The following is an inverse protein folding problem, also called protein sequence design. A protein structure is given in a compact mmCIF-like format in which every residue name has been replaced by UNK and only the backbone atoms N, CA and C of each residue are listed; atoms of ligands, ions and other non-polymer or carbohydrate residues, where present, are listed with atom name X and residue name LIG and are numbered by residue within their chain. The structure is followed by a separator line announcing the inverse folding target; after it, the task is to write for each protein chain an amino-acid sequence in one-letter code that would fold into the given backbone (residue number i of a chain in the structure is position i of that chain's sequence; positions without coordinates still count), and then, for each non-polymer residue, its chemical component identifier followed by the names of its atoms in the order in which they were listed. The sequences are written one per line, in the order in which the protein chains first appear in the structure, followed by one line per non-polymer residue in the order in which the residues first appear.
data_IF_254338745437
#
_entry.id   IF_254338745437
#
_cell.length_a   1.000
_cell.length_b   1.000
_cell.length_c   1.000
_cell.angle_alpha   90.00
_cell.angle_beta   90.00
_cell.angle_gamma   90.00
#
_symmetry.space_group_name_H-M   'P 1'
#
loop_
_entity.id
_entity.type
_entity.pdbx_description
1 polymer ?
#
# COMPACT_ATOMS: atom_id res chain seq x y z
N UNK A 1 -7.79 -24.27 -16.73
CA UNK A 1 -8.37 -23.67 -17.72
C UNK A 1 -6.75 -23.04 -18.41
N UNK A 2 -6.21 -22.73 -19.60
CA UNK A 2 -5.27 -23.06 -19.72
C UNK A 2 -5.09 -21.66 -20.56
N UNK A 3 -4.24 -20.17 -19.77
CA UNK A 3 -4.59 -18.86 -20.46
C UNK A 3 -4.31 -19.11 -22.08
N UNK A 4 -4.96 -18.60 -22.89
CA UNK A 4 -4.09 -18.42 -24.35
C UNK A 4 -2.95 -18.18 -24.62
N UNK A 5 -1.96 -18.34 -25.48
CA UNK A 5 -0.91 -18.12 -25.60
C UNK A 5 -0.55 -16.49 -25.87
N UNK A 6 -0.13 -15.99 -25.57
CA UNK A 6 0.37 -14.42 -25.59
C UNK A 6 1.24 -14.52 -27.28
N UNK A 7 0.76 -13.41 -28.40
CA UNK A 7 0.84 -13.23 -29.42
C UNK A 7 2.86 -12.39 -29.07
N UNK A 8 3.63 -13.10 -30.53
CA UNK A 8 4.40 -12.68 -30.27
C UNK A 8 4.82 -11.21 -30.28
N UNK A 9 3.90 -10.35 -31.11
CA UNK A 9 4.00 -8.97 -30.99
C UNK A 9 3.65 -8.18 -29.47
N UNK A 10 3.18 -8.56 -28.86
CA UNK A 10 2.87 -8.78 -27.05
C UNK A 10 4.13 -8.16 -26.57
N UNK A 11 4.57 -9.39 -26.79
CA UNK A 11 5.94 -9.93 -26.43
C UNK A 11 6.82 -8.88 -26.52
N UNK A 12 7.29 -8.49 -27.66
CA UNK A 12 8.26 -7.48 -28.01
C UNK A 12 7.63 -6.16 -27.78
N UNK A 13 6.30 -5.94 -27.97
CA UNK A 13 5.77 -4.44 -27.11
C UNK A 13 6.39 -4.20 -25.63
N UNK A 14 5.81 -5.47 -25.11
CA UNK A 14 6.37 -5.94 -23.81
C UNK A 14 7.67 -4.96 -22.99
N UNK A 15 8.16 -6.13 -24.04
CA UNK A 15 9.97 -6.09 -23.99
C UNK A 15 10.21 -4.98 -23.96
N UNK A 16 10.04 -4.04 -25.14
CA UNK A 16 10.80 -2.48 -25.85
C UNK A 16 9.56 -1.66 -24.28
N UNK A 17 8.53 -1.97 -23.46
CA UNK A 17 8.47 -1.07 -22.94
C UNK A 17 8.55 -1.19 -21.54
N UNK A 18 9.97 -2.13 -20.96
CA UNK A 18 10.41 -2.50 -19.87
C UNK A 18 11.82 -1.71 -20.00
N UNK A 19 11.69 -1.20 -18.48
CA UNK A 19 12.82 -0.67 -18.40
C UNK A 19 13.25 -0.33 -16.92
N UNK A 20 14.40 0.09 -16.44
CA UNK A 20 14.60 0.38 -14.77
C UNK A 20 13.91 1.45 -14.48
N UNK A 21 12.87 2.04 -13.41
CA UNK A 21 12.06 3.21 -13.35
C UNK A 21 12.99 4.02 -12.02
N UNK A 22 13.88 3.35 -11.64
CA UNK A 22 14.32 4.34 -10.39
C UNK A 22 13.14 4.09 -8.98
N UNK A 23 12.76 3.35 -8.90
CA UNK A 23 11.57 2.84 -8.27
C UNK A 23 11.12 1.37 -8.19
N UNK A 24 11.61 0.62 -7.29
CA UNK A 24 11.58 -0.77 -6.98
C UNK A 24 9.95 -1.68 -7.09
N UNK A 25 9.10 -0.49 -6.32
CA UNK A 25 7.79 -1.21 -6.38
C UNK A 25 7.55 -0.67 -7.53
N UNK A 26 7.46 0.11 -8.46
CA UNK A 26 7.29 0.23 -9.95
C UNK A 26 7.31 -0.68 -10.90
N UNK A 27 8.68 -1.11 -10.48
CA UNK A 27 9.94 -2.21 -11.16
C UNK A 27 9.23 -3.76 -11.12
N UNK A 28 9.03 -3.93 -9.99
CA UNK A 28 8.13 -5.46 -9.60
C UNK A 28 7.06 -5.49 -9.97
N UNK A 29 6.24 -4.06 -9.97
CA UNK A 29 4.65 -4.36 -10.72
C UNK A 29 4.86 -4.47 -12.55
N UNK A 30 5.91 -3.97 -12.83
CA UNK A 30 6.02 -4.06 -14.12
C UNK A 30 6.57 -5.36 -14.37
N UNK A 31 7.64 -6.07 -13.54
CA UNK A 31 8.17 -7.50 -14.24
C UNK A 31 6.71 -8.63 -13.23
N UNK A 32 5.93 -8.46 -12.91
CA UNK A 32 4.70 -9.08 -12.64
C UNK A 32 3.83 -8.46 -13.38
N UNK A 33 3.99 -7.54 -14.56
CA UNK A 33 2.63 -7.10 -15.36
C UNK A 33 1.33 -6.47 -14.70
N UNK A 34 1.03 -6.47 -13.32
CA UNK A 34 0.21 -6.88 -12.92
C UNK A 34 0.45 -5.40 -11.15
N UNK A 35 -0.62 -4.91 -10.45
CA UNK A 35 -0.12 -4.82 -9.15
C UNK A 35 -0.46 -5.82 -8.33
N UNK A 36 -0.18 -5.19 -7.15
CA UNK A 36 0.09 -6.50 -6.06
C UNK A 36 -1.77 -6.55 -5.62
N UNK A 37 -2.10 -7.42 -4.55
CA UNK A 37 -3.30 -7.75 -4.63
C UNK A 37 -3.07 -8.27 -3.15
N UNK A 38 -4.40 -8.59 -2.33
CA UNK A 38 -4.50 -8.98 -1.18
C UNK A 38 -4.09 -10.61 -1.06
N UNK A 39 -4.15 -11.09 -2.17
CA UNK A 39 -3.61 -12.96 -1.97
C UNK A 39 -2.50 -12.54 -2.45
N UNK A 40 -2.04 -12.25 -3.62
CA UNK A 40 -0.57 -12.01 -3.97
C UNK A 40 -0.06 -10.86 -3.60
N UNK A 41 0.84 -11.18 -2.25
CA UNK A 41 1.27 -9.67 -1.88
C UNK A 41 3.16 -9.63 -2.61
N UNK A 42 3.87 -10.03 -3.52
CA UNK A 42 4.91 -9.50 -4.20
C UNK A 42 5.77 -8.77 -3.52
N UNK A 43 4.83 -7.22 -3.27
CA UNK A 43 5.52 -6.18 -3.03
C UNK A 43 6.24 -6.12 -1.38
N UNK A 44 5.24 -7.28 -0.56
CA UNK A 44 5.91 -7.44 0.37
C UNK A 44 6.81 -8.33 0.51
N UNK A 45 7.11 -9.38 0.07
CA UNK A 45 7.87 -10.34 -0.57
C UNK A 45 9.28 -10.09 -1.23
N UNK A 46 9.33 -9.13 -2.14
CA UNK A 46 10.52 -8.85 -3.11
C UNK A 46 10.93 -7.47 -2.35
N UNK A 47 9.73 -6.76 -2.23
CA UNK A 47 10.29 -5.08 -1.43
C UNK A 47 10.60 -4.92 -0.14
N UNK A 48 10.56 -5.98 0.72
CA UNK A 48 10.71 -5.93 2.02
C UNK A 48 11.20 -7.20 2.83
N UNK A 49 10.69 -8.29 2.20
CA UNK A 49 11.10 -9.70 3.37
C UNK A 49 12.55 -10.05 2.27
N UNK A 50 12.71 -10.27 1.02
CA UNK A 50 14.07 -10.40 0.40
C UNK A 50 15.14 -9.30 0.70
N UNK A 51 15.42 -8.24 0.85
CA UNK A 51 16.42 -7.31 1.01
C UNK A 51 16.39 -7.93 2.27
N UNK A 52 15.71 -7.73 3.51
CA UNK A 52 15.99 -7.85 4.86
C UNK A 52 16.55 -9.32 5.15
N UNK A 53 16.02 -10.27 4.29
CA UNK A 53 16.91 -11.54 4.46
C UNK A 53 18.07 -11.73 3.61
N UNK A 54 18.48 -11.03 2.44
CA UNK A 54 19.60 -10.67 2.53
C UNK A 54 20.75 -10.49 3.13
N UNK A 55 20.33 -8.76 3.41
CA UNK A 55 20.76 -8.26 4.38
C UNK A 55 21.46 -9.59 5.92
N UNK A 56 20.32 -10.31 6.50
CA UNK A 56 20.48 -11.17 7.63
C UNK A 56 21.40 -12.05 7.14
N UNK A 57 21.09 -12.69 6.08
CA UNK A 57 21.87 -13.89 5.94
C UNK A 57 23.56 -13.48 5.75
N UNK A 58 23.74 -12.45 5.22
CA UNK A 58 25.28 -11.56 5.00
C UNK A 58 25.89 -11.93 6.91
N UNK A 59 25.09 -11.50 7.54
CA UNK A 59 25.25 -11.53 8.97
C UNK A 59 25.37 -12.77 9.36
N UNK A 60 24.72 -13.71 9.38
CA UNK A 60 24.42 -14.96 10.21
C UNK A 60 25.46 -16.54 9.77
N UNK A 61 26.64 -16.08 8.26
CA UNK A 61 27.14 -16.55 8.11
C UNK A 61 27.96 -17.62 9.01
N UNK A 62 27.93 -17.28 9.98
CA UNK A 62 28.77 -17.83 11.40
C UNK A 62 28.25 -18.72 12.34
N UNK A 63 27.07 -19.16 11.54
CA UNK A 63 26.03 -19.86 12.82
C UNK A 63 25.60 -19.09 13.89
N UNK A 64 25.50 -18.05 14.70
CA UNK A 64 25.06 -16.65 15.33
C UNK A 64 23.87 -17.25 15.24
N UNK A 65 23.39 -16.29 16.28
CA UNK A 65 21.42 -16.32 16.60
C UNK A 65 20.93 -14.86 16.22
N UNK A 66 20.01 -14.88 15.12
CA UNK A 66 19.76 -13.47 14.54
C UNK A 66 17.88 -13.52 15.71
N UNK A 67 18.49 -11.80 16.46
CA UNK A 67 17.24 -11.57 17.43
C UNK A 67 16.81 -10.15 16.73
N UNK A 68 15.33 -10.47 15.93
CA UNK A 68 14.91 -9.52 15.28
C UNK A 68 14.08 -8.87 16.33
N UNK A 69 14.26 -6.96 15.95
CA UNK A 69 13.31 -6.32 17.22
C UNK A 69 12.18 -5.74 16.91
N UNK A 70 10.84 -5.90 16.91
CA UNK A 70 9.98 -5.97 15.90
C UNK A 70 9.27 -4.85 16.79
N UNK A 71 8.58 -3.79 16.39
CA UNK A 71 7.85 -3.06 17.25
C UNK A 71 6.17 -3.24 16.85
N UNK A 72 5.86 -4.44 16.60
CA UNK A 72 4.64 -5.35 16.25
C UNK A 72 3.49 -5.09 17.57
N UNK A 73 2.23 -3.99 17.47
CA UNK A 73 1.37 -4.34 18.51
C UNK A 73 0.45 -5.31 19.05
N UNK A 74 -0.05 -5.19 19.73
CA UNK A 74 -1.39 -6.06 19.53
C UNK A 74 -3.04 -5.77 19.50
N UNK A 75 -2.54 -4.16 20.26
CA UNK A 75 -3.62 -3.62 19.23
C UNK A 75 -4.03 -3.26 17.71
N UNK A 76 -3.36 -3.50 16.91
CA UNK A 76 -3.18 -3.24 15.35
C UNK A 76 -4.21 -4.53 14.86
N UNK A 77 -4.12 -5.53 14.96
CA UNK A 77 -4.99 -6.50 14.50
C UNK A 77 -5.34 -7.65 15.91
N UNK A 78 -6.44 -8.14 15.78
CA UNK A 78 -6.65 -9.93 16.24
C UNK A 78 -5.74 -10.75 16.20
N UNK A 79 -5.15 -10.98 14.67
CA UNK A 79 -3.84 -11.30 14.60
C UNK A 79 -2.71 -11.75 15.32
N UNK A 80 -2.48 -9.81 15.54
CA UNK A 80 -1.37 -9.87 16.05
C UNK A 80 -0.85 -9.76 17.72
N UNK A 81 -3.01 -9.99 17.99
CA UNK A 81 -3.18 -10.21 19.65
C UNK A 81 -2.51 -11.19 20.21
N UNK A 82 -2.98 -12.27 19.32
CA UNK A 82 -2.05 -13.81 19.58
C UNK A 82 -0.66 -13.91 19.53
N UNK A 83 -0.18 -13.52 19.27
CA UNK A 83 1.34 -13.49 18.62
C UNK A 83 2.33 -12.94 20.19
N UNK A 84 3.22 -14.54 20.69
CA UNK A 84 3.73 -14.28 21.68
C UNK A 84 4.80 -12.98 21.76
N UNK A 85 5.39 -11.96 22.97
CA UNK A 85 6.24 -11.07 22.95
C UNK A 85 7.74 -11.98 22.55
N UNK A 86 8.16 -13.00 22.77
CA UNK A 86 9.70 -13.85 21.91
C UNK A 86 8.74 -15.12 21.48
N UNK A 87 9.21 -14.73 20.30
CA UNK A 87 9.09 -16.26 19.14
C UNK A 87 10.21 -17.08 18.72
N UNK A 88 10.23 -17.62 19.01
CA UNK A 88 11.77 -18.73 18.41
C UNK A 88 11.41 -19.76 16.95
N UNK A 89 12.18 -19.21 16.23
CA UNK A 89 11.78 -20.54 15.08
C UNK A 89 13.30 -20.65 14.36
N UNK A 90 13.24 -21.50 13.70
CA UNK A 90 14.37 -21.88 12.67
C UNK A 90 13.78 -21.89 11.30
N UNK A 91 14.76 -20.98 10.79
CA UNK A 91 14.48 -20.48 9.11
C UNK A 91 14.21 -22.03 8.06
N UNK A 92 13.91 -21.97 6.92
CA UNK A 92 14.27 -22.76 6.06
C UNK A 92 15.79 -23.84 5.80
N UNK A 93 16.03 -22.38 6.01
CA UNK A 93 18.12 -22.49 5.77
C UNK A 93 18.38 -23.02 7.15
N UNK A 94 18.22 -23.22 7.69
CA UNK A 94 18.17 -24.10 9.47
C UNK A 94 18.62 -22.81 10.62
N UNK A 95 18.47 -21.71 10.34
CA UNK A 95 19.47 -20.58 11.10
C UNK A 95 18.41 -20.46 11.84
N UNK A 96 18.99 -19.98 12.88
CA UNK A 96 18.33 -20.04 14.63
C UNK A 96 17.58 -18.50 14.41
N UNK A 97 16.57 -18.28 14.41
CA UNK A 97 15.60 -16.83 14.72
C UNK A 97 14.69 -16.53 15.85
N UNK A 98 15.25 -15.47 16.47
CA UNK A 98 14.18 -15.08 17.65
C UNK A 98 13.53 -13.76 17.50
N UNK A 99 12.24 -13.71 17.30
CA UNK A 99 11.09 -12.82 16.98
C UNK A 99 11.03 -11.97 18.68
N UNK A 100 11.68 -10.70 18.75
CA UNK A 100 11.32 -10.01 20.00
C UNK A 100 10.48 -9.01 19.65
N UNK A 101 9.25 -8.47 20.48
CA UNK A 101 8.25 -7.81 20.55
C UNK A 101 8.27 -6.69 21.94
N UNK A 102 9.31 -5.99 21.92
CA UNK A 102 9.16 -5.04 23.27
C UNK A 102 8.02 -4.25 23.84
N UNK A 103 7.02 -3.62 22.52
CA UNK A 103 6.17 -2.68 23.12
C UNK A 103 4.73 -3.43 22.62
N UNK A 104 4.92 -5.17 22.72
CA UNK A 104 3.63 -5.64 21.47
C UNK A 104 2.17 -4.85 22.94
N UNK A 105 2.54 -4.97 24.15
CA UNK A 105 1.22 -4.50 24.99
C UNK A 105 0.70 -3.41 24.74
N UNK A 106 1.94 -2.25 23.96
CA UNK A 106 1.06 -0.76 24.48
C UNK A 106 0.60 -0.54 22.85
N UNK A 107 -0.32 0.96 23.63
CA UNK A 107 -1.23 1.31 22.94
C UNK A 107 -0.59 2.32 22.28
N UNK A 108 -1.95 2.89 20.81
CA UNK A 108 -1.15 3.72 19.86
C UNK A 108 -0.39 5.20 21.16
N UNK A 109 -1.44 5.56 22.16
CA UNK A 109 -1.13 6.70 22.67
C UNK A 109 0.27 6.33 23.35
N UNK A 110 0.79 5.21 24.06
CA UNK A 110 1.63 5.06 24.78
C UNK A 110 3.19 4.92 23.81
N UNK A 111 2.63 5.16 22.55
CA UNK A 111 3.67 4.84 21.45
C UNK A 111 4.04 6.58 21.15
N UNK A 112 3.04 6.71 20.99
CA UNK A 112 2.94 8.64 20.89
C UNK A 112 3.67 9.61 22.14
N UNK A 113 3.61 8.75 23.33
CA UNK A 113 3.76 9.88 24.54
C UNK A 113 5.50 9.00 24.66
N UNK A 114 5.54 7.99 24.51
CA UNK A 114 7.10 7.86 24.82
C UNK A 114 8.18 8.99 23.09
N UNK A 115 7.06 8.90 22.40
CA UNK A 115 8.54 9.60 20.98
C UNK A 115 8.04 11.14 21.84
N UNK A 116 7.21 11.88 21.82
CA UNK A 116 6.79 12.62 22.56
C UNK A 116 8.03 13.11 23.44
N UNK A 117 7.86 11.89 24.50
CA UNK A 117 8.87 12.13 25.21
C UNK A 117 10.82 12.22 25.29
N UNK A 118 10.89 11.69 24.12
CA UNK A 118 12.22 11.65 23.27
C UNK A 118 12.46 12.77 22.83
N UNK A 119 11.62 13.80 22.33
CA UNK A 119 11.26 14.77 21.96
C UNK A 119 11.48 13.93 20.11
N UNK A 120 11.17 13.28 19.61
CA UNK A 120 10.66 12.05 18.07
C UNK A 120 9.43 12.48 17.76
N UNK A 121 9.83 13.71 16.82
CA UNK A 121 8.54 13.62 15.98
C UNK A 121 7.86 13.17 15.14
N UNK A 122 6.38 12.65 15.48
CA UNK A 122 5.66 11.20 14.79
C UNK A 122 5.75 11.81 13.12
N UNK A 123 5.37 10.96 12.38
CA UNK A 123 5.18 11.19 11.15
C UNK A 123 3.91 12.36 10.41
N UNK A 124 4.43 13.10 9.91
CA UNK A 124 3.54 14.15 9.65
C UNK A 124 2.11 13.68 8.35
N UNK A 125 2.47 12.23 7.85
CA UNK A 125 1.00 11.85 7.84
C UNK A 125 -0.36 11.86 8.66
N UNK A 126 0.37 11.26 9.87
CA UNK A 126 -0.49 11.22 11.13
C UNK A 126 -1.33 12.52 11.49
N UNK A 127 -0.50 14.26 11.64
CA UNK A 127 -0.98 15.14 11.37
C UNK A 127 -2.47 15.36 10.58
N UNK A 128 -2.29 15.10 9.49
CA UNK A 128 -2.92 14.90 8.43
C UNK A 128 -4.31 14.02 8.63
N UNK A 129 -4.25 12.88 9.40
CA UNK A 129 -5.07 11.81 9.83
C UNK A 129 -5.05 10.74 9.49
N UNK A 130 -4.08 10.23 8.74
CA UNK A 130 -3.72 8.70 8.11
C UNK A 130 -3.52 7.93 9.64
N UNK A 131 -4.26 6.85 9.15
CA UNK A 131 -4.22 6.31 10.72
C UNK A 131 -3.10 5.31 10.58
N UNK A 132 -2.56 4.57 9.44
CA UNK A 132 -1.62 3.86 9.04
C UNK A 132 -0.66 4.00 8.15
N UNK A 133 0.49 4.39 8.73
CA UNK A 133 1.76 4.87 7.51
C UNK A 133 2.97 3.92 7.06
N UNK A 134 2.63 4.03 5.93
CA UNK A 134 3.78 2.74 5.29
C UNK A 134 3.49 3.33 3.83
N UNK A 135 3.05 2.28 2.62
CA UNK A 135 2.67 3.04 1.27
C UNK A 135 1.81 4.01 1.13
N UNK A 136 2.10 4.98 0.38
CA UNK A 136 1.46 6.41 0.59
C UNK A 136 1.13 6.37 -1.08
N UNK A 137 -0.16 5.93 -1.29
CA UNK A 137 -0.91 4.91 -0.65
C UNK A 137 -0.40 3.54 -0.45
N UNK A 138 -1.43 2.89 -0.11
CA UNK A 138 -1.00 1.39 -0.07
C UNK A 138 -2.21 0.49 -0.93
N UNK A 139 -2.06 -0.23 -1.59
CA UNK A 139 -2.83 -1.33 -2.40
C UNK A 139 -4.70 -1.20 -1.56
N UNK A 140 -4.10 -1.52 -0.17
CA UNK A 140 -5.29 -1.75 0.92
C UNK A 140 -5.79 -0.50 1.44
N UNK A 141 -5.55 0.76 1.40
CA UNK A 141 -5.71 2.14 1.63
C UNK A 141 -7.45 1.72 2.04
N UNK A 142 -8.16 2.44 3.00
CA UNK A 142 -9.88 2.29 2.91
C UNK A 142 -9.99 3.78 1.96
N UNK A 143 -11.82 3.84 2.23
CA UNK A 143 -11.98 4.68 1.56
C UNK A 143 -11.48 6.10 1.87
N UNK A 144 -11.73 6.11 3.08
CA UNK A 144 -11.40 7.65 3.97
C UNK A 144 -9.64 8.25 3.71
N UNK A 145 -9.02 7.16 3.94
CA UNK A 145 -7.17 7.31 3.34
C UNK A 145 -7.16 7.87 2.04
N UNK A 146 -7.93 7.31 1.22
CA UNK A 146 -7.78 7.48 -0.23
C UNK A 146 -8.29 8.93 -0.59
N UNK A 147 -9.29 9.11 -0.01
CA UNK A 147 -10.15 10.81 0.15
C UNK A 147 -8.65 11.62 0.73
N UNK A 148 -8.25 11.01 2.18
CA UNK A 148 -7.12 11.84 2.53
C UNK A 148 -6.11 11.92 1.05
N UNK A 149 -5.71 10.78 0.58
CA UNK A 149 -4.53 11.18 0.02
C UNK A 149 -4.73 12.13 -1.57
N UNK A 150 -5.94 12.07 -1.65
CA UNK A 150 -6.43 12.89 -3.13
C UNK A 150 -6.71 14.22 -2.74
N UNK A 151 -7.12 14.96 -1.30
CA UNK A 151 -6.91 16.28 -0.93
C UNK A 151 -5.81 16.69 -0.58
N UNK A 152 -4.87 16.03 0.17
CA UNK A 152 -3.39 16.58 0.75
C UNK A 152 -2.54 16.14 0.08
N UNK A 153 -2.26 15.16 -1.33
CA UNK A 153 -1.17 14.76 -2.15
C UNK A 153 -1.82 14.11 -3.50
N UNK A 154 -2.75 15.33 -4.27
CA UNK A 154 -3.12 14.88 -5.18
C UNK A 154 -2.06 14.43 -6.38
N UNK A 155 -0.77 14.92 -6.36
CA UNK A 155 0.75 14.64 -7.19
C UNK A 155 0.74 12.97 -7.39
N UNK A 156 0.21 12.12 -5.63
CA UNK A 156 0.37 10.95 -5.95
C UNK A 156 -0.70 10.07 -6.66
N UNK A 157 -1.78 11.05 -7.03
CA UNK A 157 -2.96 10.35 -7.89
C UNK A 157 -2.19 10.13 -9.17
N UNK A 158 -1.74 11.30 -9.56
CA UNK A 158 -0.97 11.39 -10.65
C UNK A 158 -0.27 10.51 -11.19
N UNK A 159 0.73 10.70 -10.36
CA UNK A 159 1.51 9.39 -10.02
C UNK A 159 1.03 7.73 -10.32
N UNK A 160 0.02 7.59 -9.21
CA UNK A 160 -0.68 6.71 -10.00
C UNK A 160 -0.96 6.52 -11.08
N UNK A 161 -1.94 7.46 -11.40
CA UNK A 161 -2.52 7.19 -13.13
C UNK A 161 -0.86 6.94 -14.11
N UNK A 162 -0.02 7.52 -14.00
CA UNK A 162 1.19 7.15 -14.85
C UNK A 162 1.47 5.86 -14.78
N UNK A 163 1.38 5.13 -13.23
CA UNK A 163 2.01 3.93 -13.18
C UNK A 163 0.88 2.66 -13.73
N UNK A 164 -0.78 2.93 -13.64
CA UNK A 164 -1.28 1.92 -14.27
C UNK A 164 -1.22 2.31 -15.81
N UNK A 165 -0.86 3.20 -16.65
CA UNK A 165 -0.35 3.28 -17.88
C UNK A 165 0.69 2.38 -17.78
N UNK A 166 1.99 2.69 -17.53
CA UNK A 166 2.78 2.04 -17.70
C UNK A 166 3.14 -0.15 -17.17
N UNK A 167 2.54 0.12 -16.08
CA UNK A 167 2.28 -1.83 -16.00
C UNK A 167 0.84 -2.33 -16.77
N UNK A 168 0.43 -1.59 -17.47
CA UNK A 168 -0.28 -2.12 -18.56
C UNK A 168 0.44 -2.38 -19.71
N UNK A 169 1.26 -1.09 -20.05
CA UNK A 169 2.32 -1.56 -21.12
C UNK A 169 2.52 -2.84 -21.11
N UNK A 170 3.39 -3.60 -20.06
CA UNK A 170 3.80 -4.35 -20.06
C UNK A 170 2.91 -5.94 -19.63
N UNK A 171 1.61 -5.54 -19.58
CA UNK A 171 1.02 -6.53 -18.51
C UNK A 171 0.60 -7.56 -19.75
N UNK A 172 0.20 -9.24 -19.67
CA UNK A 172 0.22 -10.27 -20.55
C UNK A 172 -1.96 -10.22 -20.88
N UNK A 173 -2.74 -9.10 -20.25
CA UNK A 173 -3.76 -8.97 -20.26
C UNK A 173 -4.13 -7.67 -21.06
N UNK A 174 -3.15 -7.03 -21.90
CA UNK A 174 -3.12 -5.86 -22.59
C UNK A 174 -4.01 -6.06 -23.75
N UNK A 175 -5.42 -5.21 -24.09
CA UNK A 175 -6.59 -5.39 -25.12
C UNK A 175 -6.38 -4.05 -25.77
N UNK A 176 -5.63 -4.30 -27.20
CA UNK A 176 -6.20 -3.49 -28.03
C UNK A 176 -7.25 -2.71 -27.66
N UNK A 177 -6.83 -1.01 -28.40
CA UNK A 177 -7.83 -0.11 -28.05
C UNK A 177 -8.54 0.53 -26.42
N UNK A 178 -8.30 -0.92 -25.11
CA UNK A 178 -8.57 -0.55 -24.14
C UNK A 178 -7.62 0.31 -23.44
N UNK A 179 -6.42 0.52 -23.91
CA UNK A 179 -5.40 1.49 -23.35
C UNK A 179 -5.01 1.20 -21.72
N UNK A 180 -5.62 0.13 -20.75
CA UNK A 180 -5.55 0.14 -19.51
C UNK A 180 -6.09 -1.29 -19.59
N UNK A 181 -5.01 -2.31 -18.95
CA UNK A 181 -5.00 -4.01 -18.34
C UNK A 181 -4.69 -3.61 -17.15
N UNK A 182 -3.84 -2.79 -16.12
CA UNK A 182 -3.64 -2.90 -14.95
C UNK A 182 -3.71 -1.96 -13.84
N UNK A 183 -4.66 -2.48 -13.12
CA UNK A 183 -5.09 -0.83 -12.04
C UNK A 183 -4.29 -1.29 -10.61
N UNK A 184 -4.49 -0.16 -9.80
CA UNK A 184 -3.52 0.38 -8.60
C UNK A 184 -4.45 -0.65 -7.71
N UNK A 185 -5.60 0.00 -7.43
CA UNK A 185 -6.83 -0.77 -6.76
C UNK A 185 -7.44 -1.82 -7.56
N UNK A 186 -7.68 -3.18 -6.45
CA UNK A 186 -8.40 -3.74 -7.67
C UNK A 186 -10.16 -3.63 -8.02
N UNK A 187 -10.63 -4.05 -9.01
CA UNK A 187 -11.97 -4.16 -9.43
C UNK A 187 -13.15 -3.84 -8.05
N UNK A 188 -13.22 -5.19 -7.57
CA UNK A 188 -14.17 -4.91 -6.64
C UNK A 188 -13.97 -3.82 -5.06
N UNK A 189 -12.65 -2.80 -5.10
CA UNK A 189 -13.01 -1.80 -4.69
C UNK A 189 -14.48 -0.54 -4.94
N UNK A 190 -14.65 -0.98 -6.12
CA UNK A 190 -15.92 -0.25 -6.62
C UNK A 190 -17.53 -0.92 -6.39
N UNK A 191 -18.31 -0.33 -6.11
CA UNK A 191 -19.65 -1.18 -6.33
C UNK A 191 -19.77 -1.09 -7.80
N UNK A 192 -20.65 -2.61 -7.90
CA UNK A 192 -21.06 -2.63 -9.18
C UNK A 192 -22.22 -2.09 -10.06
N UNK A 193 -21.64 -1.14 -10.98
CA UNK A 193 -22.86 -0.87 -11.91
C UNK A 193 -23.71 -2.07 -12.74
N UNK A 194 -25.11 -1.81 -13.10
CA UNK A 194 -25.10 -2.62 -14.29
C UNK A 194 -24.90 -2.79 -15.74
N UNK A 195 -24.86 -2.18 -15.93
CA UNK A 195 -23.78 -1.35 -17.27
C UNK A 195 -22.76 -1.53 -17.59
N UNK A 196 -21.72 -2.20 -16.76
CA UNK A 196 -19.98 -1.67 -17.80
C UNK A 196 -19.40 -2.81 -17.74
N UNK A 197 -18.26 -2.79 -18.94
CA UNK A 197 -17.57 -3.69 -19.27
C UNK A 197 -16.52 -3.51 -17.84
N UNK A 198 -15.28 -5.47 -17.50
CA UNK A 198 -14.76 -5.42 -16.75
C UNK A 198 -13.92 -4.40 -16.32
N UNK A 199 -13.31 -4.00 -17.25
CA UNK A 199 -11.75 -3.49 -16.94
C UNK A 199 -11.72 -2.37 -16.77
N UNK A 200 -12.50 -1.47 -16.72
CA UNK A 200 -12.50 0.67 -16.85
C UNK A 200 -12.74 0.76 -15.68
N UNK A 201 -13.34 -0.22 -14.95
CA UNK A 201 -13.99 0.53 -13.43
C UNK A 201 -13.16 0.69 -12.08
N UNK A 202 -11.53 0.00 -11.90
CA UNK A 202 -10.91 0.38 -11.22
C UNK A 202 -9.91 1.10 -10.88
N UNK A 203 -9.71 2.04 -12.23
CA UNK A 203 -8.56 3.28 -12.30
C UNK A 203 -8.76 4.41 -11.10
N UNK A 204 -7.09 4.69 -10.96
CA UNK A 204 -7.65 5.70 -9.53
C UNK A 204 -8.30 6.51 -9.71
N UNK A 205 -8.72 6.91 -10.63
CA UNK A 205 -10.05 8.14 -10.92
C UNK A 205 -11.22 7.82 -10.06
N UNK A 206 -11.71 6.89 -11.04
CA UNK A 206 -12.89 6.22 -10.41
C UNK A 206 -12.47 6.30 -8.77
N UNK A 207 -11.47 5.77 -8.77
CA UNK A 207 -11.50 5.16 -7.02
C UNK A 207 -11.45 6.33 -6.02
N UNK A 208 -10.78 7.36 -6.85
CA UNK A 208 -11.12 8.72 -5.94
C UNK A 208 -12.34 9.42 -6.04
N UNK A 209 -13.30 9.34 -6.80
CA UNK A 209 -14.55 10.14 -7.43
C UNK A 209 -15.22 8.97 -6.28
N UNK A 210 -15.27 7.91 -6.19
CA UNK A 210 -15.96 6.64 -5.32
C UNK A 210 -15.26 7.21 -4.04
N UNK A 211 -14.28 7.38 -3.45
CA UNK A 211 -13.90 8.02 -2.39
C UNK A 211 -14.59 8.86 -1.64
N UNK A 212 -14.89 9.98 -2.48
CA UNK A 212 -15.59 11.40 -2.04
C UNK A 212 -17.09 11.43 -2.30
N UNK A 213 -17.76 9.68 -2.18
CA UNK A 213 -19.25 9.72 -2.09
C UNK A 213 -19.78 8.85 -0.58
N UNK A 214 -20.66 9.65 -0.16
CA UNK A 214 -21.64 8.88 1.05
C UNK A 214 -21.50 7.31 1.02
N UNK A 215 -21.44 7.18 2.48
CA UNK A 215 -21.83 5.43 2.72
C UNK A 215 -22.72 4.94 1.23
N UNK A 216 -22.10 3.52 0.70
CA UNK A 216 -23.06 3.14 0.08
C UNK A 216 -22.14 3.59 -1.79
N UNK A 217 -21.30 4.63 -1.88
CA UNK A 217 -21.12 5.24 -2.81
C UNK A 217 -21.82 5.62 -4.28
N UNK A 218 -23.14 5.74 -3.83
CA UNK A 218 -23.63 7.10 -4.82
C UNK A 218 -23.93 7.57 -4.99
N UNK A 219 -23.69 8.70 -3.74
CA UNK A 219 -23.98 10.16 -4.18
C UNK A 219 -22.87 10.54 -3.39
N UNK A 220 -22.02 11.81 -3.77
CA UNK A 220 -21.34 12.99 -3.37
C UNK A 220 -21.50 13.38 -2.25
N UNK A 221 -20.53 13.26 -0.98
CA UNK A 221 -21.01 13.48 0.32
C UNK A 221 -20.46 14.71 0.85
N UNK A 222 -21.47 15.99 1.37
CA UNK A 222 -21.66 17.11 1.51
C UNK A 222 -20.47 17.43 2.64
N UNK A 223 -20.18 16.32 3.15
CA UNK A 223 -19.33 16.73 4.75
C UNK A 223 -17.51 16.61 3.84
N UNK A 224 -17.42 15.76 2.81
CA UNK A 224 -16.24 15.87 2.10
C UNK A 224 -15.95 16.85 1.21
N UNK A 225 -17.29 17.61 0.28
CA UNK A 225 -16.76 18.99 -0.02
C UNK A 225 -16.21 19.99 0.36
N UNK A 226 -17.66 19.67 1.92
CA UNK A 226 -17.16 21.34 2.88
C UNK A 226 -15.37 21.09 3.00
N UNK A 227 -15.16 20.03 3.60
CA UNK A 227 -13.57 19.87 3.91
C UNK A 227 -12.61 20.14 2.47
N UNK A 228 -13.10 19.85 1.73
CA UNK A 228 -12.54 20.13 0.39
C UNK A 228 -12.09 21.42 0.50
N UNK A 229 -13.27 21.85 0.51
CA UNK A 229 -13.00 23.80 0.25
C UNK A 229 -12.84 24.77 1.43
N UNK A 230 -12.88 24.07 2.45
CA UNK A 230 -11.63 24.49 3.98
C UNK A 230 -10.31 24.30 3.46
N UNK A 231 -9.93 23.21 3.00
CA UNK A 231 -8.68 23.07 2.88
C UNK A 231 -8.25 23.79 1.37
N UNK A 232 -9.09 24.03 0.80
CA UNK A 232 -8.30 25.05 -0.20
C UNK A 232 -8.31 26.54 0.15
N UNK A 233 -9.36 26.95 1.01
CA UNK A 233 -9.28 28.39 1.58
C UNK A 233 -8.45 28.75 3.09
N UNK A 234 -7.90 27.94 3.90
CA UNK A 234 -7.40 27.88 4.63
C UNK A 234 -6.71 26.78 5.29
N UNK A 235 -5.74 26.45 4.38
CA UNK A 235 -4.90 25.07 4.08
C UNK A 235 -4.81 24.23 4.98
N UNK A 236 -4.25 23.28 5.56
CA UNK A 236 -4.63 21.72 6.40
C UNK A 236 -4.28 21.98 7.90
N UNK A 237 -5.59 22.72 8.38
CA UNK A 237 -5.85 22.06 9.92
C UNK A 237 -5.22 20.79 10.25
N UNK A 238 -4.65 20.32 11.34
CA UNK A 238 -4.08 19.33 11.74
C UNK A 238 -5.57 18.53 12.07
N UNK A 239 -5.97 17.10 11.62
CA UNK A 239 -7.23 16.59 11.58
C UNK A 239 -6.78 15.14 12.75
N UNK A 240 -5.86 14.91 13.39
CA UNK A 240 -4.93 13.63 13.47
C UNK A 240 -5.67 12.67 14.64
N UNK A 241 -6.02 11.50 13.91
CA UNK A 241 -6.63 10.24 14.34
C UNK A 241 -6.12 9.98 15.46
N UNK A 242 -5.50 10.12 16.49
CA UNK A 242 -4.61 10.18 17.70
C UNK A 242 -4.92 11.06 18.30
N UNK A 243 -5.40 12.10 18.36
CA UNK A 243 -4.86 13.56 19.56
C UNK A 243 -3.84 13.80 19.14
N UNK A 244 -2.79 14.37 18.38
CA UNK A 244 -1.82 15.02 17.80
C UNK A 244 -1.15 16.19 17.50
N UNK A 245 -2.79 16.91 17.52
CA UNK A 245 -3.13 18.60 17.02
C UNK A 245 -2.62 18.90 18.43
N UNK A 246 -1.66 20.08 18.13
CA UNK A 246 -0.81 21.06 19.72
C UNK A 246 -2.75 21.70 19.99
#
# INVERSE_FOLDING_TARGET
MISPPVSSARIEQAVAAMYSTGNAFLDICMIHGRFPSKQAKFCTEEAKLLPLFTARNAMLADGEIAVDWVGERAQESLARAKKPVIERTITREGQRRVIYRPIHSWTHHEVFDIAKRHGVKPNPLYLIGAKRVGCWPCINSSKGEIALIARHTPERIDLIRDWEWRVSMVSRRWIEGNGRASTFFHSKTLPMSDQDQPDDRANIDAVVDWARTSQGGHNFSLLSAIADDEYRTDGASCVSAYGLCE
#
